data_IF_720070168020
#
_entry.id   IF_720070168020
#
_cell.length_a   1.000
_cell.length_b   1.000
_cell.length_c   1.000
_cell.angle_alpha   90.00
_cell.angle_beta   90.00
_cell.angle_gamma   90.00
#
_symmetry.space_group_name_H-M   'P 1'
#
loop_
_entity.id
_entity.type
_entity.pdbx_description
1 polymer ?
#
# COMPACT_ATOMS: atom_id res chain seq x y z
N UNK A 1 33.74 1.33 55.48
CA UNK A 1 32.81 0.89 55.22
C UNK A 1 32.33 -0.56 55.15
N UNK A 2 33.00 -1.93 55.70
CA UNK A 2 32.80 -3.27 55.71
C UNK A 2 31.03 -3.42 56.18
N UNK A 3 30.55 -4.76 55.16
CA UNK A 3 29.52 -5.15 55.92
C UNK A 3 29.75 -6.51 56.77
N UNK A 4 29.33 -6.65 57.57
CA UNK A 4 29.55 -8.05 58.48
C UNK A 4 28.60 -8.81 57.98
N UNK A 5 28.54 -10.13 58.10
CA UNK A 5 27.78 -11.79 58.00
C UNK A 5 28.13 -11.89 58.61
N UNK A 6 27.37 -13.08 58.85
CA UNK A 6 27.56 -14.48 59.45
C UNK A 6 27.37 -15.50 58.38
N UNK A 7 28.34 -16.72 58.54
CA UNK A 7 28.57 -17.92 57.88
C UNK A 7 28.47 -19.00 59.04
N UNK A 8 29.00 -19.99 59.31
CA UNK A 8 28.27 -21.12 59.97
C UNK A 8 28.76 -21.43 60.93
N UNK A 9 29.95 -20.29 61.58
CA UNK A 9 30.72 -20.52 62.97
C UNK A 9 31.52 -19.28 63.24
N UNK A 10 31.03 -17.83 62.32
CA UNK A 10 31.83 -17.28 63.08
C UNK A 10 31.14 -15.84 62.04
N UNK A 11 31.79 -14.67 62.46
CA UNK A 11 31.02 -13.46 61.80
C UNK A 11 32.25 -12.82 60.96
N UNK A 12 32.03 -13.05 59.78
CA UNK A 12 32.91 -12.11 58.62
C UNK A 12 32.88 -11.13 58.23
N UNK A 13 33.87 -10.02 57.76
CA UNK A 13 33.57 -8.62 57.15
C UNK A 13 33.43 -8.70 55.38
N UNK A 14 32.78 -8.55 55.01
CA UNK A 14 32.37 -8.01 53.27
C UNK A 14 33.44 -6.72 53.03
N UNK A 15 34.49 -6.90 52.48
CA UNK A 15 35.10 -5.29 52.21
C UNK A 15 33.74 -4.26 51.78
N UNK A 16 33.98 -3.02 51.96
CA UNK A 16 33.42 -1.77 51.22
C UNK A 16 33.50 -2.25 50.11
N UNK A 17 32.00 -2.20 49.36
CA UNK A 17 31.86 -2.02 47.69
C UNK A 17 32.59 -0.68 47.11
N UNK A 18 32.41 -0.36 45.81
CA UNK A 18 32.86 0.82 45.33
C UNK A 18 31.52 1.49 45.03
N UNK A 19 31.47 2.13 44.43
CA UNK A 19 30.53 3.55 44.21
C UNK A 19 29.76 2.44 42.95
N UNK A 20 28.35 2.50 43.02
CA UNK A 20 26.88 2.17 42.20
C UNK A 20 27.29 0.44 42.20
N UNK A 21 27.78 -0.22 43.19
CA UNK A 21 27.57 -1.52 43.35
C UNK A 21 26.22 -1.66 44.38
N UNK A 22 25.59 -2.91 43.92
CA UNK A 22 24.25 -3.58 45.24
C UNK A 22 24.75 -4.50 45.80
N UNK A 23 24.34 -4.87 47.00
CA UNK A 23 24.60 -6.04 47.47
C UNK A 23 23.54 -6.90 47.51
N UNK A 24 24.49 -8.51 47.25
CA UNK A 24 24.04 -9.13 46.90
C UNK A 24 23.72 -10.41 47.38
N UNK A 25 22.53 -10.92 48.06
CA UNK A 25 22.98 -12.42 48.32
C UNK A 25 22.90 -13.64 47.46
N UNK A 26 23.52 -14.49 48.32
CA UNK A 26 24.55 -15.70 47.56
C UNK A 26 23.54 -17.02 48.18
N UNK A 27 22.44 -16.64 49.07
CA UNK A 27 21.89 -17.93 49.65
C UNK A 27 23.06 -18.35 50.71
N UNK A 28 23.22 -19.47 50.98
CA UNK A 28 24.57 -19.89 51.85
C UNK A 28 25.62 -19.82 51.63
N UNK A 29 26.08 -19.06 50.70
CA UNK A 29 27.19 -18.37 50.32
C UNK A 29 27.17 -16.79 50.92
N UNK A 30 28.44 -16.19 50.78
CA UNK A 30 29.13 -14.95 51.21
C UNK A 30 28.40 -14.35 50.57
N UNK A 31 27.92 -13.03 50.99
CA UNK A 31 27.20 -12.13 50.42
C UNK A 31 28.38 -11.34 49.38
N UNK A 32 28.01 -10.83 48.07
CA UNK A 32 28.99 -10.00 47.26
C UNK A 32 28.58 -8.52 46.11
N UNK A 33 29.64 -8.06 46.15
CA UNK A 33 28.86 -6.37 45.57
C UNK A 33 28.97 -6.71 43.99
N UNK A 34 27.96 -6.35 43.58
CA UNK A 34 27.58 -6.62 42.32
C UNK A 34 27.19 -5.12 41.42
N UNK A 35 27.88 -5.41 40.13
CA UNK A 35 27.45 -3.73 39.47
C UNK A 35 26.05 -3.73 39.38
N UNK A 36 25.73 -2.54 39.02
CA UNK A 36 24.29 -2.31 38.94
C UNK A 36 23.77 -2.69 37.22
N UNK A 37 24.54 -2.71 36.61
CA UNK A 37 24.06 -3.12 35.29
C UNK A 37 23.78 -4.94 35.27
N UNK A 38 24.34 -5.28 36.36
CA UNK A 38 24.17 -6.87 36.53
C UNK A 38 23.00 -6.98 36.94
N UNK A 39 21.95 -6.19 37.36
CA UNK A 39 20.72 -6.40 38.36
C UNK A 39 19.75 -6.39 37.08
N UNK A 40 18.84 -6.92 37.26
CA UNK A 40 17.89 -7.27 36.22
C UNK A 40 17.94 -8.19 35.38
N UNK A 41 16.77 -8.04 34.07
CA UNK A 41 17.03 -8.43 32.60
C UNK A 41 17.80 -7.94 31.68
N UNK A 42 17.85 -6.30 32.03
CA UNK A 42 18.53 -5.74 30.81
C UNK A 42 19.79 -5.39 31.27
N UNK A 43 20.40 -5.39 29.97
CA UNK A 43 22.22 -4.45 30.32
C UNK A 43 22.40 -3.55 29.29
N UNK A 44 23.46 -2.30 29.90
CA UNK A 44 23.75 -0.95 28.73
C UNK A 44 25.13 -1.94 28.39
N UNK A 45 25.42 -2.01 26.95
CA UNK A 45 26.28 -2.61 25.66
C UNK A 45 26.64 -1.70 24.91
N UNK A 46 27.31 -1.79 24.68
CA UNK A 46 28.19 -0.92 23.47
C UNK A 46 27.16 0.44 23.09
N UNK A 47 26.60 1.30 23.82
CA UNK A 47 26.04 2.28 23.45
C UNK A 47 24.18 1.76 23.08
N UNK A 48 23.68 0.58 23.83
CA UNK A 48 22.38 0.42 23.41
C UNK A 48 21.71 -0.57 25.09
N UNK A 49 20.13 -0.59 25.17
CA UNK A 49 19.86 -0.95 26.30
C UNK A 49 19.32 -2.63 25.70
N UNK A 50 20.03 -3.20 26.25
CA UNK A 50 19.36 -4.71 25.37
C UNK A 50 19.11 -5.88 26.18
N UNK A 51 18.08 -6.45 26.16
CA UNK A 51 18.29 -7.90 27.24
C UNK A 51 19.58 -8.67 27.50
N UNK A 52 19.57 -9.58 28.67
CA UNK A 52 20.72 -10.17 28.66
C UNK A 52 20.41 -11.54 28.53
N UNK A 53 19.08 -12.00 27.99
CA UNK A 53 18.98 -13.36 27.37
C UNK A 53 18.04 -13.03 25.90
N UNK A 54 18.77 -12.90 24.94
CA UNK A 54 18.37 -12.33 23.79
C UNK A 54 17.19 -13.20 22.97
N UNK A 55 17.14 -14.21 23.70
CA UNK A 55 16.18 -15.15 22.97
C UNK A 55 14.65 -14.78 23.33
N UNK A 56 14.36 -14.23 24.79
CA UNK A 56 12.91 -13.81 24.61
C UNK A 56 12.28 -12.96 24.45
N UNK A 57 10.91 -13.09 23.53
CA UNK A 57 10.21 -11.75 23.53
C UNK A 57 9.92 -10.88 24.33
N UNK A 58 9.61 -9.40 24.07
CA UNK A 58 9.56 -8.32 24.32
C UNK A 58 8.28 -8.19 24.77
N UNK A 59 7.35 -8.00 26.03
CA UNK A 59 6.14 -8.26 26.09
C UNK A 59 5.87 -6.61 26.97
N UNK A 60 5.02 -5.30 26.77
CA UNK A 60 4.78 -4.04 27.27
C UNK A 60 3.09 -4.11 27.23
N UNK A 61 2.69 -3.66 28.78
CA UNK A 61 1.23 -3.53 28.37
C UNK A 61 0.63 -4.76 29.03
N UNK A 62 1.34 -5.78 29.38
CA UNK A 62 0.66 -7.35 29.32
C UNK A 62 1.57 -8.39 29.89
N UNK A 63 1.15 -9.50 29.94
CA UNK A 63 1.78 -10.54 30.79
C UNK A 63 1.99 -11.88 29.74
N UNK A 64 1.02 -11.76 28.10
CA UNK A 64 0.75 -11.94 27.21
C UNK A 64 1.15 -11.74 25.93
N UNK A 65 1.22 -12.61 24.99
CA UNK A 65 1.06 -11.95 23.46
C UNK A 65 0.19 -11.56 22.93
N UNK A 66 -1.06 -12.32 24.03
CA UNK A 66 -2.46 -11.46 23.55
C UNK A 66 -3.14 -10.33 24.54
N UNK A 67 -2.10 -10.09 25.40
CA UNK A 67 -2.85 -9.07 26.03
C UNK A 67 -1.90 -7.77 26.25
N UNK A 68 -0.27 -8.04 25.96
CA UNK A 68 0.39 -6.88 25.41
C UNK A 68 0.22 -5.41 24.26
N UNK A 69 0.01 -4.71 24.82
CA UNK A 69 -0.11 -3.42 24.18
C UNK A 69 1.73 -3.03 22.93
N UNK A 70 2.53 -3.34 23.68
CA UNK A 70 3.59 -3.34 22.45
C UNK A 70 4.00 -4.73 22.71
N UNK A 71 4.76 -5.63 21.88
CA UNK A 71 4.98 -6.62 21.43
C UNK A 71 6.30 -7.19 20.53
N UNK A 72 7.45 -6.72 21.29
CA UNK A 72 8.21 -8.33 19.92
C UNK A 72 8.43 -9.15 20.02
N UNK A 73 8.16 -9.96 18.84
CA UNK A 73 7.51 -11.66 19.30
C UNK A 73 8.48 -12.88 18.12
N UNK A 74 8.62 -14.00 18.55
CA UNK A 74 9.70 -14.70 17.96
C UNK A 74 10.98 -14.78 17.67
N UNK A 75 11.50 -13.65 18.77
CA UNK A 75 12.84 -13.55 18.81
C UNK A 75 13.64 -14.53 18.90
N UNK A 76 13.80 -15.82 19.15
CA UNK A 76 13.89 -16.75 19.77
C UNK A 76 14.20 -17.69 18.17
N UNK A 77 12.54 -18.07 18.08
CA UNK A 77 12.70 -18.89 16.44
C UNK A 77 11.46 -18.08 16.01
N UNK A 78 11.67 -18.46 14.12
CA UNK A 78 10.25 -18.01 13.63
C UNK A 78 10.75 -16.60 12.78
N UNK A 79 9.78 -16.42 12.31
CA UNK A 79 9.70 -14.74 11.52
C UNK A 79 9.75 -13.75 12.78
N UNK A 80 10.22 -12.84 13.13
CA UNK A 80 9.69 -11.46 13.97
C UNK A 80 8.79 -11.01 13.60
N UNK A 81 8.23 -10.63 14.33
CA UNK A 81 7.08 -9.28 14.21
C UNK A 81 6.83 -8.56 15.71
N UNK A 82 6.92 -7.44 15.14
CA UNK A 82 5.96 -6.02 15.77
C UNK A 82 4.89 -6.00 15.91
N UNK A 83 4.05 -5.56 17.27
CA UNK A 83 3.06 -5.51 17.00
C UNK A 83 2.91 -4.11 18.38
N UNK A 84 1.75 -3.50 17.91
CA UNK A 84 0.98 -2.35 18.54
C UNK A 84 -0.32 -2.71 18.80
N UNK A 85 -1.15 -3.24 19.90
CA UNK A 85 -2.16 -3.59 20.42
C UNK A 85 -3.32 -2.61 21.18
N UNK A 86 -4.09 -2.24 20.66
CA UNK A 86 -5.25 -1.47 21.51
C UNK A 86 -5.88 -2.41 23.21
N UNK A 87 -5.30 -3.34 23.52
CA UNK A 87 -5.91 -4.50 24.26
C UNK A 87 -7.32 -4.30 24.45
N UNK A 88 -7.59 -4.00 23.11
CA UNK A 88 -10.05 -4.29 23.88
C UNK A 88 -9.99 -4.45 22.14
N UNK A 89 -11.18 -5.93 22.11
CA UNK A 89 -11.41 -6.47 20.76
C UNK A 89 -10.50 -6.73 19.61
N UNK A 90 -9.61 -7.07 20.36
CA UNK A 90 -8.31 -7.24 18.85
C UNK A 90 -7.66 -6.29 17.75
N UNK A 91 -7.94 -5.20 17.87
CA UNK A 91 -7.08 -4.44 17.00
C UNK A 91 -5.71 -4.01 17.52
N UNK A 92 -5.01 -4.54 16.11
CA UNK A 92 -3.75 -4.69 16.18
C UNK A 92 -3.13 -4.40 14.89
N UNK A 93 -1.81 -3.41 14.80
CA UNK A 93 -1.11 -3.69 13.72
C UNK A 93 -0.29 -4.46 14.16
N UNK A 94 0.37 -4.95 12.94
CA UNK A 94 1.90 -5.70 13.00
C UNK A 94 2.42 -5.52 11.99
N UNK A 95 4.08 -5.18 12.04
CA UNK A 95 5.10 -5.21 11.29
C UNK A 95 5.84 -6.69 11.28
N UNK A 96 6.05 -7.44 9.79
CA UNK A 96 6.93 -8.56 10.25
C UNK A 96 8.65 -8.45 9.46
N UNK A 97 9.08 -9.34 9.63
CA UNK A 97 10.25 -9.05 9.11
C UNK A 97 10.75 -9.65 8.14
N UNK A 98 9.20 -10.07 7.40
CA UNK A 98 9.07 -10.80 6.01
C UNK A 98 8.73 -9.31 5.09
N UNK A 99 9.08 -8.38 5.63
CA UNK A 99 7.78 -7.28 4.87
C UNK A 99 6.59 -6.69 4.88
N UNK A 100 5.66 -7.68 5.68
CA UNK A 100 4.33 -7.44 5.93
C UNK A 100 4.11 -6.48 6.63
N UNK A 101 2.88 -5.61 6.52
CA UNK A 101 2.49 -4.85 7.55
C UNK A 101 1.08 -4.94 7.31
N UNK A 102 0.18 -5.36 8.59
CA UNK A 102 -0.69 -5.42 8.81
C UNK A 102 -1.87 -5.46 9.45
N UNK A 103 -3.02 -4.97 9.51
CA UNK A 103 -3.89 -5.02 10.72
C UNK A 103 -4.44 -6.30 10.55
N UNK A 104 -4.44 -6.56 11.89
CA UNK A 104 -5.12 -7.97 12.05
C UNK A 104 -6.76 -8.23 12.43
N UNK A 105 -6.92 -9.06 11.88
CA UNK A 105 -8.39 -9.80 12.76
C UNK A 105 -9.02 -9.21 11.75
N UNK A 106 -8.84 -9.21 10.04
CA UNK A 106 -9.60 -8.80 9.04
C UNK A 106 -9.92 -6.81 9.13
N UNK A 107 -9.64 -6.01 10.35
CA UNK A 107 -9.34 -4.52 10.16
C UNK A 107 -8.99 -4.23 8.76
N UNK A 108 -9.52 -2.88 8.56
CA UNK A 108 -8.64 -2.47 7.86
C UNK A 108 -7.26 -1.40 8.14
N UNK A 109 -6.36 -1.99 7.13
CA UNK A 109 -4.96 -0.70 7.61
C UNK A 109 -5.51 0.40 6.91
N UNK A 110 -5.55 1.81 8.03
CA UNK A 110 -5.41 2.66 7.47
C UNK A 110 -3.90 3.37 7.18
N UNK A 111 -3.66 4.13 6.22
CA UNK A 111 -2.25 4.85 6.72
C UNK A 111 -2.50 6.49 6.09
N UNK A 112 -2.09 6.60 7.14
CA UNK A 112 -2.52 8.44 7.19
C UNK A 112 -3.83 8.85 8.55
N UNK A 113 -3.73 9.97 8.35
CA UNK A 113 -5.26 10.39 9.11
C UNK A 113 -5.11 12.04 9.33
N UNK A 114 -5.87 12.87 10.06
CA UNK A 114 -6.13 14.44 10.19
C UNK A 114 -5.18 14.95 9.71
N UNK A 115 -3.82 14.38 10.77
CA UNK A 115 -2.73 15.35 10.34
C UNK A 115 -1.81 14.67 9.74
N UNK A 116 -2.31 13.62 8.51
CA UNK A 116 -0.90 13.03 7.84
C UNK A 116 -1.47 14.09 6.35
N UNK A 117 -0.15 14.64 6.29
CA UNK A 117 -0.26 15.73 4.66
C UNK A 117 -0.19 14.79 3.41
N UNK A 118 0.42 13.92 3.30
CA UNK A 118 0.81 12.98 2.14
C UNK A 118 0.81 11.50 2.66
N UNK A 119 0.54 10.51 1.97
CA UNK A 119 1.22 9.40 1.99
C UNK A 119 2.16 9.14 0.62
N UNK A 120 3.33 9.21 0.78
CA UNK A 120 3.99 8.74 -0.85
C UNK A 120 4.63 6.97 -0.47
N UNK A 121 4.35 6.91 -1.84
CA UNK A 121 4.96 5.34 -2.60
C UNK A 121 6.31 5.94 -3.71
N UNK A 122 6.93 5.60 -3.33
CA UNK A 122 8.19 6.16 -4.19
C UNK A 122 8.16 5.42 -5.54
N UNK A 123 8.01 3.88 -4.86
CA UNK A 123 8.21 2.48 -5.86
C UNK A 123 6.91 1.83 -6.56
N UNK A 124 7.27 1.11 -7.60
CA UNK A 124 5.66 1.05 -8.30
C UNK A 124 4.87 0.08 -7.11
N UNK A 125 3.46 -0.16 -7.39
CA UNK A 125 2.87 -0.19 -6.39
C UNK A 125 2.00 -1.52 -7.21
N UNK A 126 1.81 -2.44 -6.59
CA UNK A 126 0.65 -3.64 -7.68
C UNK A 126 -0.39 -3.78 -6.13
N UNK A 127 -1.69 -3.28 -6.70
CA UNK A 127 -2.51 -3.58 -6.22
C UNK A 127 -3.52 -4.61 -6.94
N UNK A 128 -3.86 -5.92 -6.24
CA UNK A 128 -4.47 -6.93 -6.78
C UNK A 128 -5.94 -7.27 -6.53
N UNK A 129 -6.56 -5.75 -6.14
CA UNK A 129 -8.07 -5.56 -5.72
C UNK A 129 -8.51 -4.76 -6.62
N UNK A 130 -9.54 -3.82 -6.35
CA UNK A 130 -10.03 -2.46 -6.75
C UNK A 130 -9.43 -1.39 -5.79
N UNK A 131 -9.03 -0.79 -7.12
CA UNK A 131 -8.47 0.71 -6.54
C UNK A 131 -9.77 1.87 -6.95
N UNK A 132 -9.89 1.80 -5.38
CA UNK A 132 -11.37 3.22 -4.95
C UNK A 132 -10.77 4.62 -4.74
N UNK A 133 -10.63 5.88 -5.68
CA UNK A 133 -10.59 6.71 -4.75
C UNK A 133 -11.91 7.96 -4.66
N UNK A 134 -11.94 8.47 -3.77
CA UNK A 134 -13.14 9.28 -3.38
C UNK A 134 -12.70 10.39 -3.94
N UNK A 135 -11.59 11.00 -4.14
CA UNK A 135 -10.87 12.17 -4.54
C UNK A 135 -10.83 12.32 -5.90
N UNK A 136 -9.84 13.06 -6.87
CA UNK A 136 -9.42 13.10 -8.18
C UNK A 136 -8.33 12.05 -7.99
N UNK A 137 -8.09 11.18 -9.36
CA UNK A 137 -6.58 10.70 -9.63
C UNK A 137 -6.26 11.57 -10.41
N UNK A 138 -4.89 11.57 -10.74
CA UNK A 138 -4.07 12.65 -11.35
C UNK A 138 -2.91 10.90 -11.83
N UNK A 139 -3.19 10.98 -13.22
CA UNK A 139 -1.75 10.00 -13.90
C UNK A 139 -0.62 11.02 -14.66
N UNK A 140 -0.18 11.12 -14.50
CA UNK A 140 0.95 11.94 -14.88
C UNK A 140 1.64 11.94 -16.49
N UNK A 141 1.54 9.85 -16.65
CA UNK A 141 1.70 9.20 -17.98
C UNK A 141 1.26 8.64 -18.47
N UNK A 142 -0.18 8.85 -18.34
CA UNK A 142 -1.62 8.06 -19.30
C UNK A 142 -1.97 6.96 -18.35
N UNK A 143 -2.60 6.20 -18.77
CA UNK A 143 -3.22 4.93 -18.35
C UNK A 143 -3.21 3.88 -19.00
N UNK A 144 -2.34 2.58 -18.59
CA UNK A 144 -2.13 1.47 -19.86
C UNK A 144 -3.49 0.65 -19.38
N UNK A 145 -3.40 0.06 -20.38
CA UNK A 145 -4.92 -0.73 -20.58
C UNK A 145 -4.66 -1.77 -21.47
N UNK A 146 -4.41 -3.57 -20.87
CA UNK A 146 -3.98 -4.48 -21.87
C UNK A 146 -2.77 -3.73 -22.58
N UNK A 147 -1.48 -3.48 -21.99
CA UNK A 147 -0.39 -3.21 -22.68
C UNK A 147 -0.52 -1.65 -23.82
N UNK A 148 -1.86 -1.40 -23.80
CA UNK A 148 -1.62 -0.18 -24.66
C UNK A 148 -1.89 0.80 -23.49
N UNK A 149 -1.21 2.09 -24.13
CA UNK A 149 -1.55 3.42 -22.88
C UNK A 149 -1.57 4.49 -23.64
N UNK A 150 -2.99 4.91 -22.67
CA UNK A 150 -3.95 6.00 -22.97
C UNK A 150 -3.60 7.24 -22.54
N UNK A 151 -2.66 8.14 -23.50
CA UNK A 151 -1.91 9.76 -22.89
C UNK A 151 -2.94 10.55 -23.04
N UNK A 152 -4.51 10.04 -23.65
CA UNK A 152 -5.34 11.42 -23.86
C UNK A 152 -6.64 10.24 -24.20
N UNK A 153 -7.72 11.03 -23.57
CA UNK A 153 -8.84 10.50 -23.80
C UNK A 153 -9.38 11.58 -24.61
N UNK A 154 -9.19 12.87 -25.01
CA UNK A 154 -9.83 13.65 -25.89
C UNK A 154 -9.17 13.43 -27.76
N UNK A 155 -9.20 12.64 -28.28
CA UNK A 155 -9.37 12.72 -29.38
C UNK A 155 -9.85 13.21 -30.78
N UNK A 156 -9.61 13.08 -31.66
CA UNK A 156 -10.59 12.90 -32.87
C UNK A 156 -11.63 12.22 -32.50
N UNK A 157 -13.20 12.17 -32.18
CA UNK A 157 -14.39 11.41 -31.97
C UNK A 157 -14.40 10.85 -30.78
N UNK A 158 -13.90 11.68 -29.62
CA UNK A 158 -14.20 11.74 -28.10
C UNK A 158 -13.46 12.85 -27.33
N UNK A 159 -14.84 13.21 -26.86
CA UNK A 159 -14.54 14.73 -25.90
C UNK A 159 -14.95 14.50 -24.61
N UNK A 160 -14.39 15.54 -23.32
CA UNK A 160 -15.26 15.47 -22.42
C UNK A 160 -16.25 16.39 -22.17
N UNK A 161 -17.28 16.06 -22.45
CA UNK A 161 -18.38 17.27 -21.58
C UNK A 161 -19.38 17.00 -20.69
N UNK A 162 -18.97 18.13 -19.79
CA UNK A 162 -19.32 18.37 -18.17
C UNK A 162 -18.76 17.41 -17.60
N UNK A 163 -17.36 16.21 -17.56
CA UNK A 163 -17.14 15.38 -17.06
C UNK A 163 -17.55 14.22 -17.37
N UNK A 164 -18.26 14.26 -18.43
CA UNK A 164 -18.51 12.84 -19.20
C UNK A 164 -17.63 12.50 -20.71
N UNK A 165 -17.19 11.13 -20.48
CA UNK A 165 -16.67 11.25 -22.19
C UNK A 165 -17.66 10.73 -23.03
N UNK A 166 -17.74 11.45 -24.19
CA UNK A 166 -18.71 11.42 -25.52
C UNK A 166 -18.19 11.27 -26.53
N UNK A 167 -18.74 10.68 -27.61
CA UNK A 167 -18.02 10.48 -28.97
C UNK A 167 -18.88 11.85 -29.50
N UNK A 168 -17.72 12.12 -29.89
CA UNK A 168 -18.10 13.58 -30.88
C UNK A 168 -19.20 12.74 -32.40
N UNK A 169 -19.13 11.52 -32.33
CA UNK A 169 -20.09 11.50 -33.62
C UNK A 169 -21.09 11.75 -34.11
N UNK A 170 -21.84 12.44 -33.22
CA UNK A 170 -22.82 12.74 -33.20
C UNK A 170 -23.61 13.92 -33.87
N UNK A 171 -22.96 14.91 -33.98
CA UNK A 171 -22.68 16.01 -34.62
C UNK A 171 -22.54 16.63 -35.32
N UNK A 172 -21.43 15.39 -36.30
CA UNK A 172 -20.66 16.14 -36.89
C UNK A 172 -20.10 14.92 -37.62
N UNK A 173 -20.38 14.00 -38.29
CA UNK A 173 -19.89 13.25 -39.37
C UNK A 173 -19.33 13.47 -40.86
N UNK A 174 -18.05 13.45 -41.25
CA UNK A 174 -17.18 13.94 -42.21
C UNK A 174 -17.34 12.65 -43.12
N UNK A 175 -18.11 13.02 -43.88
CA UNK A 175 -18.60 11.92 -45.04
C UNK A 175 -17.36 11.48 -45.99
N UNK A 176 -16.48 12.45 -45.86
CA UNK A 176 -15.06 12.33 -46.46
C UNK A 176 -14.04 11.25 -46.09
N UNK A 177 -13.95 11.60 -44.56
CA UNK A 177 -13.11 10.81 -44.37
C UNK A 177 -13.24 10.21 -42.81
N UNK A 178 -14.74 9.44 -42.54
CA UNK A 178 -14.85 8.96 -41.80
C UNK A 178 -15.39 7.55 -41.85
N UNK A 179 -15.92 8.04 -43.25
CA UNK A 179 -16.67 7.02 -43.79
C UNK A 179 -15.69 6.29 -45.10
N UNK A 180 -16.04 4.76 -44.94
CA UNK A 180 -15.25 4.13 -46.13
C UNK A 180 -16.09 3.50 -46.93
N UNK A 181 -16.09 3.26 -48.61
CA UNK A 181 -17.26 2.88 -49.04
C UNK A 181 -18.08 3.36 -49.69
N UNK A 182 -19.32 2.78 -49.82
CA UNK A 182 -20.82 2.95 -50.47
C UNK A 182 -21.28 3.13 -49.23
N UNK A 183 -21.82 4.11 -49.06
CA UNK A 183 -23.32 4.37 -48.18
C UNK A 183 -24.67 3.46 -48.52
N UNK A 184 -25.54 2.75 -47.96
CA UNK A 184 -26.75 2.18 -48.45
C UNK A 184 -27.78 3.04 -48.32
N UNK A 185 -28.47 2.54 -49.34
CA UNK A 185 -29.66 3.17 -49.31
C UNK A 185 -30.70 3.70 -47.94
N UNK A 186 -30.10 2.47 -47.68
CA UNK A 186 -31.37 2.35 -45.92
C UNK A 186 -30.52 3.25 -44.92
N UNK A 187 -29.02 3.86 -45.15
CA UNK A 187 -28.68 4.81 -44.52
C UNK A 187 -28.62 6.40 -45.20
N UNK A 188 -29.25 6.45 -45.90
CA UNK A 188 -29.63 7.65 -46.78
C UNK A 188 -28.35 7.92 -47.91
N UNK A 189 -27.51 6.75 -48.21
CA UNK A 189 -26.45 6.87 -49.39
C UNK A 189 -27.06 6.29 -50.60
N UNK A 190 -26.69 6.38 -51.61
CA UNK A 190 -27.19 5.89 -52.59
C UNK A 190 -26.50 4.87 -53.54
N UNK A 191 -25.83 3.71 -52.89
CA UNK A 191 -25.67 2.27 -52.77
C UNK A 191 -24.58 2.12 -54.10
N UNK A 192 -23.79 3.36 -55.01
CA UNK A 192 -23.28 3.95 -55.83
C UNK A 192 -22.15 4.26 -55.66
N UNK A 193 -21.09 4.25 -56.65
CA UNK A 193 -20.41 5.08 -56.60
C UNK A 193 -20.64 6.01 -58.12
N UNK A 194 -21.40 7.44 -57.68
CA UNK A 194 -21.69 7.57 -58.79
C UNK A 194 -20.69 8.99 -59.91
N UNK A 195 -20.63 9.33 -60.75
CA UNK A 195 -19.60 10.40 -60.98
C UNK A 195 -20.78 11.03 -61.74
N UNK A 196 -20.38 12.12 -61.47
CA UNK A 196 -21.43 13.38 -62.20
C UNK A 196 -21.29 13.67 -63.62
N UNK A 197 -22.02 13.67 -64.18
CA UNK A 197 -22.34 13.70 -65.67
C UNK A 197 -22.94 15.46 -66.13
N UNK A 198 -22.54 16.36 -66.76
CA UNK A 198 -23.33 17.94 -66.85
C UNK A 198 -24.77 17.60 -67.77
N UNK A 199 -25.42 18.00 -67.18
CA UNK A 199 -26.54 17.72 -67.62
C UNK A 199 -27.63 16.02 -67.57
N UNK A 200 -26.72 15.52 -66.68
CA UNK A 200 -27.69 13.80 -66.51
C UNK A 200 -28.67 14.24 -65.44
N UNK A 201 -29.66 12.93 -65.86
CA UNK A 201 -30.47 12.84 -64.49
C UNK A 201 -30.44 11.70 -63.73
N UNK A 202 -30.27 11.90 -62.53
CA UNK A 202 -30.31 10.89 -61.26
C UNK A 202 -31.57 10.27 -61.21
N UNK A 203 -31.81 8.88 -61.54
CA UNK A 203 -32.63 7.86 -61.49
C UNK A 203 -32.22 6.67 -60.26
N UNK A 204 -33.21 6.06 -59.95
CA UNK A 204 -33.22 4.67 -58.82
C UNK A 204 -33.39 3.64 -59.86
N UNK A 205 -32.87 2.69 -59.96
CA UNK A 205 -33.47 1.00 -59.95
C UNK A 205 -33.27 0.27 -59.15
N UNK A 206 -33.51 -1.16 -58.61
CA UNK A 206 -33.90 -2.38 -58.21
C UNK A 206 -33.07 -1.58 -56.85
N UNK A 207 -31.94 -1.21 -56.97
CA UNK A 207 -30.81 -1.54 -55.74
C UNK A 207 -29.98 -0.30 -55.23
N UNK A 208 -29.93 0.79 -56.51
CA UNK A 208 -29.06 1.69 -56.08
C UNK A 208 -29.41 3.31 -57.00
N UNK A 209 -29.43 4.13 -56.53
CA UNK A 209 -29.15 5.22 -57.88
C UNK A 209 -28.12 5.42 -58.54
N UNK A 210 -28.46 5.86 -60.01
CA UNK A 210 -27.71 6.02 -61.08
C UNK A 210 -28.11 6.70 -61.51
N UNK A 211 -27.14 7.82 -62.84
CA UNK A 211 -26.57 8.64 -63.63
C UNK A 211 -26.84 8.21 -65.17
N UNK A 212 -28.07 8.66 -65.82
CA UNK A 212 -28.53 9.01 -66.84
C UNK A 212 -28.03 9.95 -67.83
N UNK A 213 -26.69 9.76 -68.68
CA UNK A 213 -25.77 10.80 -68.87
C UNK A 213 -27.08 11.59 -70.04
N UNK A 214 -26.52 12.64 -69.91
CA UNK A 214 -27.22 13.19 -70.90
C UNK A 214 -27.21 13.18 -72.62
N UNK A 215 -28.55 13.02 -73.43
CA UNK A 215 -28.46 12.77 -74.56
C UNK A 215 -27.64 13.84 -75.72
N UNK A 216 -27.36 13.46 -76.63
CA UNK A 216 -26.34 13.88 -77.45
C UNK A 216 -27.51 14.25 -78.35
#
# INVERSE_FOLDING_TARGET
GGIVYSDADSFEILAAGVQGQLLQSNGSAAPSWISQDNVGPWQVLQGSIQPKNQTLDLLIGGVSTSSAKFAVLNVNNGTPVASVSSGVSGSAISLSSDGTIQAVRNNNLTLGGNTTGQVNIVDNTAITGTLNTSGLATFASGVNVNSETITDFTGTGLQLNAGSLETTLGTNIDLTTEVTGILPLANGGTNANLTAANGGIVYSDADSFEILAAGV
#
